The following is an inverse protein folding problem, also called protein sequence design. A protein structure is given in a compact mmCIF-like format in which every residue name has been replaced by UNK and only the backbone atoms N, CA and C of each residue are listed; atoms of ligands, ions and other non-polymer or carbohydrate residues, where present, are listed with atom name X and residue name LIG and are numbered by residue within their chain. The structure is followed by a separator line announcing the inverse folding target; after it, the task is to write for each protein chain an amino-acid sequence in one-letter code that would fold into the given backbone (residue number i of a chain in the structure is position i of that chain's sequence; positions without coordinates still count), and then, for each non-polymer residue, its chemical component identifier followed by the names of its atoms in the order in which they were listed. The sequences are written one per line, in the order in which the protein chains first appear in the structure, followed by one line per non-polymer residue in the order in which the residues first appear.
data_IF_414997351319
#
_entry.id   IF_414997351319
#
_cell.length_a   1.000
_cell.length_b   1.000
_cell.length_c   1.000
_cell.angle_alpha   90.00
_cell.angle_beta   90.00
_cell.angle_gamma   90.00
#
_symmetry.space_group_name_H-M   'P 1'
#
loop_
_entity.id
_entity.type
_entity.pdbx_description
1 polymer ?
#
# COMPACT_ATOMS: atom_id res chain seq x y z
N UNK A 1 -5.07 6.69 -23.22
CA UNK A 1 -3.95 7.51 -22.09
C UNK A 1 -2.76 7.06 -22.47
N UNK A 2 -1.56 7.41 -22.71
CA UNK A 2 -0.39 7.53 -23.17
C UNK A 2 0.19 7.39 -23.88
N UNK A 3 1.31 7.53 -24.36
CA UNK A 3 1.72 7.74 -25.78
C UNK A 3 1.78 6.93 -27.35
N UNK A 4 1.06 7.14 -28.18
CA UNK A 4 0.52 6.59 -29.03
C UNK A 4 -0.35 5.64 -29.32
N UNK A 5 -1.23 5.36 -28.04
CA UNK A 5 -3.08 5.09 -27.87
C UNK A 5 -3.57 4.99 -28.61
N UNK A 6 -3.61 6.47 -29.04
CA UNK A 6 -4.79 7.08 -29.75
C UNK A 6 -4.86 6.27 -31.04
N UNK A 7 -3.38 6.54 -31.72
CA UNK A 7 -2.84 5.70 -33.06
C UNK A 7 -3.51 3.90 -33.14
N UNK A 8 -2.75 3.66 -32.06
CA UNK A 8 -3.39 1.95 -31.64
C UNK A 8 -4.39 1.93 -31.69
N UNK A 9 -5.61 2.44 -31.18
CA UNK A 9 -7.34 2.74 -31.36
C UNK A 9 -7.81 2.62 -32.13
N UNK A 10 -6.97 4.08 -33.45
CA UNK A 10 -7.67 3.91 -34.67
C UNK A 10 -7.24 2.92 -35.68
N UNK A 11 -6.13 2.11 -35.46
CA UNK A 11 -5.64 1.19 -36.10
C UNK A 11 -6.47 -0.33 -35.87
N UNK A 12 -7.05 -0.59 -34.74
CA UNK A 12 -7.80 -1.83 -34.21
C UNK A 12 -9.21 -1.68 -34.62
N UNK A 13 -9.89 -0.18 -34.89
CA UNK A 13 -11.08 0.09 -35.27
C UNK A 13 -10.45 -0.35 -37.39
N UNK A 14 -9.98 0.11 -37.82
CA UNK A 14 -9.51 -0.22 -38.90
C UNK A 14 -9.42 -1.52 -39.00
N UNK A 15 -8.73 -2.47 -38.64
CA UNK A 15 -9.21 -3.77 -38.78
C UNK A 15 -10.31 -4.51 -38.14
N UNK A 16 -11.32 -4.03 -37.82
CA UNK A 16 -12.38 -4.63 -37.85
C UNK A 16 -13.32 -4.86 -36.85
N UNK A 17 -11.98 -4.20 -35.47
CA UNK A 17 -12.32 -5.02 -34.14
C UNK A 17 -13.60 -3.59 -33.53
N UNK A 18 -14.83 -4.22 -33.21
CA UNK A 18 -15.69 -3.89 -32.74
C UNK A 18 -15.87 -3.63 -31.03
N UNK A 19 -15.98 -2.15 -30.89
CA UNK A 19 -15.71 -1.50 -29.53
C UNK A 19 -16.74 -1.38 -28.89
N UNK A 20 -17.40 -2.12 -27.77
CA UNK A 20 -18.86 -1.43 -27.18
C UNK A 20 -18.51 -0.79 -25.67
N UNK A 21 -19.28 0.02 -25.25
CA UNK A 21 -19.03 0.68 -24.06
C UNK A 21 -20.23 0.07 -23.36
N UNK A 22 -19.02 -0.57 -22.27
CA UNK A 22 -20.56 -1.36 -21.21
C UNK A 22 -19.62 -2.51 -20.66
N UNK A 23 -20.30 -3.12 -19.54
CA UNK A 23 -19.86 -4.35 -19.12
C UNK A 23 -20.15 -5.81 -19.58
N UNK A 24 -19.73 -6.87 -19.65
CA UNK A 24 -20.09 -8.43 -19.67
C UNK A 24 -20.74 -8.38 -18.69
N UNK A 25 -22.15 -8.80 -18.62
CA UNK A 25 -23.21 -8.87 -17.64
C UNK A 25 -22.86 -10.66 -17.20
N UNK A 26 -23.13 -11.49 -17.97
CA UNK A 26 -22.99 -12.51 -17.76
C UNK A 26 -22.77 -13.56 -19.48
N UNK A 27 -21.90 -14.55 -19.26
CA UNK A 27 -21.50 -15.15 -20.58
C UNK A 27 -22.55 -16.81 -20.44
N UNK A 28 -23.78 -16.94 -21.42
CA UNK A 28 -23.88 -17.85 -21.53
C UNK A 28 -24.19 -19.07 -22.68
N UNK A 29 -24.69 -20.75 -22.32
CA UNK A 29 -24.24 -21.52 -23.95
C UNK A 29 -25.38 -20.78 -24.58
N UNK A 30 -24.84 -20.57 -25.90
CA UNK A 30 -26.05 -20.80 -27.09
C UNK A 30 -26.63 -21.85 -27.16
N UNK A 31 -27.55 -22.08 -28.11
CA UNK A 31 -28.09 -23.16 -28.93
C UNK A 31 -27.06 -24.20 -30.03
N UNK A 32 -26.52 -24.56 -29.72
CA UNK A 32 -25.67 -25.37 -30.63
C UNK A 32 -26.62 -25.89 -31.79
N UNK A 33 -26.59 -25.46 -32.87
CA UNK A 33 -28.19 -26.29 -34.43
C UNK A 33 -26.82 -26.89 -34.58
N UNK A 34 -25.90 -27.55 -34.59
CA UNK A 34 -25.05 -28.61 -35.39
C UNK A 34 -24.58 -27.46 -37.08
N UNK A 35 -24.36 -26.15 -37.09
CA UNK A 35 -24.48 -25.94 -38.29
C UNK A 35 -23.25 -24.68 -38.20
N UNK A 36 -22.35 -24.67 -37.26
CA UNK A 36 -21.11 -23.64 -37.42
C UNK A 36 -21.52 -22.39 -36.67
N UNK A 37 -22.79 -22.94 -35.63
CA UNK A 37 -23.56 -21.53 -34.73
C UNK A 37 -22.42 -21.28 -33.65
N UNK A 38 -22.85 -20.03 -33.09
CA UNK A 38 -21.27 -19.55 -31.91
C UNK A 38 -22.05 -20.93 -30.81
N UNK A 39 -21.27 -21.18 -30.04
CA UNK A 39 -21.32 -22.36 -29.03
C UNK A 39 -21.65 -21.12 -27.85
N UNK A 40 -21.02 -19.95 -27.49
CA UNK A 40 -21.60 -19.20 -26.48
C UNK A 40 -22.15 -17.97 -26.92
N UNK A 41 -22.76 -17.03 -26.24
CA UNK A 41 -23.04 -15.33 -25.82
C UNK A 41 -23.16 -15.24 -25.01
N UNK A 42 -22.63 -13.34 -25.27
CA UNK A 42 -22.12 -12.31 -24.13
C UNK A 42 -23.55 -11.58 -24.07
N UNK A 43 -24.01 -11.53 -22.73
CA UNK A 43 -24.97 -10.55 -22.27
C UNK A 43 -24.11 -9.50 -22.14
N UNK A 44 -24.38 -8.49 -22.47
CA UNK A 44 -24.15 -6.90 -22.21
C UNK A 44 -24.68 -5.71 -22.76
N UNK A 45 -25.12 -4.74 -21.46
CA UNK A 45 -25.43 -3.29 -22.19
C UNK A 45 -24.83 -2.40 -22.84
N UNK A 46 -24.61 -2.07 -24.30
CA UNK A 46 -24.14 -1.09 -24.54
C UNK A 46 -24.46 0.28 -24.04
N UNK A 47 -23.95 1.26 -23.18
CA UNK A 47 -24.21 2.36 -22.65
C UNK A 47 -24.36 3.84 -23.79
N UNK A 48 -23.70 3.43 -24.20
CA UNK A 48 -23.83 4.51 -25.61
C UNK A 48 -25.13 4.26 -26.10
N UNK A 49 -25.96 3.17 -26.69
CA UNK A 49 -27.19 3.25 -26.87
C UNK A 49 -28.01 3.25 -26.23
N UNK A 50 -27.87 2.87 -24.78
CA UNK A 50 -28.57 2.32 -23.69
C UNK A 50 -29.98 1.07 -24.20
N UNK A 51 -29.09 0.10 -24.54
CA UNK A 51 -29.56 -1.21 -25.20
C UNK A 51 -28.76 -2.36 -24.36
N UNK A 52 -29.35 -3.20 -24.04
CA UNK A 52 -29.15 -5.01 -23.84
C UNK A 52 -28.75 -5.41 -25.18
N UNK A 53 -27.63 -6.18 -25.34
CA UNK A 53 -27.18 -6.46 -26.48
C UNK A 53 -26.93 -8.63 -26.14
N UNK A 54 -26.88 -9.35 -26.99
CA UNK A 54 -26.66 -10.41 -27.07
C UNK A 54 -25.61 -10.88 -28.17
N UNK A 55 -24.75 -10.87 -27.80
CA UNK A 55 -23.51 -11.17 -28.79
C UNK A 55 -23.19 -12.76 -28.76
N UNK A 56 -23.35 -13.14 -30.11
CA UNK A 56 -23.03 -14.65 -29.96
C UNK A 56 -21.26 -14.59 -30.93
N UNK A 57 -20.55 -15.74 -29.99
CA UNK A 57 -19.25 -15.62 -29.78
C UNK A 57 -18.89 -17.05 -30.10
N UNK A 58 -17.55 -17.33 -30.54
CA UNK A 58 -16.77 -18.81 -30.66
C UNK A 58 -15.93 -18.87 -29.28
N UNK A 59 -15.38 -17.86 -28.82
CA UNK A 59 -14.37 -17.73 -27.92
C UNK A 59 -14.92 -16.30 -27.08
N UNK A 60 -14.57 -16.69 -25.27
CA UNK A 60 -14.66 -15.39 -24.82
C UNK A 60 -12.96 -15.52 -24.24
N UNK A 61 -12.77 -14.30 -23.93
CA UNK A 61 -11.16 -13.70 -23.43
C UNK A 61 -11.46 -13.12 -22.14
N UNK A 62 -10.84 -13.90 -21.05
CA UNK A 62 -11.19 -12.85 -19.79
C UNK A 62 -10.19 -12.31 -19.21
N UNK A 63 -10.08 -10.73 -19.54
CA UNK A 63 -9.55 -9.94 -19.00
C UNK A 63 -9.28 -10.07 -17.25
N UNK A 64 -7.98 -11.47 -16.34
CA UNK A 64 -8.47 -10.96 -15.01
C UNK A 64 -7.86 -9.80 -14.38
N UNK A 65 -8.46 -9.54 -13.38
CA UNK A 65 -7.84 -8.07 -12.33
C UNK A 65 -6.50 -8.76 -11.60
N UNK A 66 -5.79 -8.06 -10.82
CA UNK A 66 -4.82 -8.95 -9.97
C UNK A 66 -5.40 -8.16 -8.83
N UNK A 67 -5.48 -9.23 -7.99
CA UNK A 67 -5.71 -9.06 -6.26
C UNK A 67 -4.63 -9.17 -5.60
N UNK A 68 -4.57 -8.71 -4.57
CA UNK A 68 -3.97 -8.68 -3.15
C UNK A 68 -3.81 -10.24 -2.63
N UNK A 69 -2.36 -10.52 -2.64
CA UNK A 69 -2.33 -11.84 -1.66
C UNK A 69 -3.26 -12.33 -0.72
N UNK A 70 -3.48 -13.16 -0.37
CA UNK A 70 -4.16 -13.80 0.99
C UNK A 70 -3.81 -13.55 2.00
N UNK A 71 -2.21 -13.52 2.24
CA UNK A 71 -1.31 -13.15 3.12
C UNK A 71 -1.06 -11.61 3.58
N UNK A 72 -1.35 -10.88 2.43
CA UNK A 72 -0.71 -9.49 2.73
C UNK A 72 -0.82 -8.81 4.09
N UNK A 73 -2.03 -9.23 4.89
CA UNK A 73 -2.53 -8.77 5.87
C UNK A 73 -1.35 -9.20 7.30
N UNK A 74 -0.50 -10.54 7.34
CA UNK A 74 0.40 -10.84 7.94
C UNK A 74 1.81 -10.28 7.30
N UNK A 75 1.87 -9.72 6.43
CA UNK A 75 2.95 -9.09 5.80
C UNK A 75 2.96 -7.91 5.85
N UNK A 76 1.89 -7.16 6.02
CA UNK A 76 1.42 -5.92 6.53
C UNK A 76 1.92 -5.47 8.35
N UNK A 77 1.60 -6.41 8.95
CA UNK A 77 1.79 -6.76 10.34
C UNK A 77 3.39 -6.90 10.58
N UNK A 78 3.83 -7.81 10.01
CA UNK A 78 5.42 -8.27 10.09
C UNK A 78 5.86 -6.57 10.28
N UNK A 79 5.92 -6.16 9.03
CA UNK A 79 6.73 -5.03 8.44
C UNK A 79 6.23 -3.25 8.80
N UNK A 80 5.01 -3.78 9.36
CA UNK A 80 4.10 -2.40 10.44
C UNK A 80 3.93 -1.23 8.72
N UNK A 81 3.50 -1.71 7.58
CA UNK A 81 2.84 -1.21 6.45
C UNK A 81 1.92 -0.77 6.29
N UNK A 82 1.35 0.42 5.82
CA UNK A 82 0.14 1.04 5.45
C UNK A 82 -0.37 -0.44 4.24
N UNK A 83 -2.04 -0.74 4.15
CA UNK A 83 -2.73 -1.19 3.16
C UNK A 83 -3.72 0.05 2.70
N UNK A 84 -3.76 -0.08 1.04
CA UNK A 84 -4.74 0.38 0.41
C UNK A 84 -6.35 -0.06 0.87
N UNK A 85 -7.16 0.56 0.46
CA UNK A 85 -9.12 0.14 1.05
C UNK A 85 -9.01 -1.37 -0.39
N UNK A 86 -8.88 -1.79 -1.00
CA UNK A 86 -8.49 -2.73 -2.08
C UNK A 86 -7.10 -3.64 -1.87
N UNK A 87 -6.20 -3.44 -0.50
CA UNK A 87 -5.76 -4.50 0.09
C UNK A 87 -4.09 -4.15 -0.75
N UNK A 88 -4.24 -3.66 -1.39
CA UNK A 88 -1.98 -3.14 -2.24
C UNK A 88 -1.35 -2.69 -0.72
N UNK A 89 0.00 -2.88 -0.51
CA UNK A 89 0.68 -2.04 0.01
C UNK A 89 0.68 -0.66 -0.14
N UNK A 90 0.98 0.11 0.52
CA UNK A 90 1.11 1.92 0.00
C UNK A 90 2.65 2.13 0.12
N UNK A 91 2.53 2.71 -0.33
CA UNK A 91 3.84 3.82 -0.51
C UNK A 91 3.56 5.33 0.59
N UNK A 92 4.63 5.73 0.64
CA UNK A 92 4.96 7.10 1.44
C UNK A 92 4.08 7.89 0.73
N UNK A 93 4.75 8.09 -0.70
CA UNK A 93 3.83 9.59 -1.49
C UNK A 93 3.42 8.91 -2.54
N UNK A 94 2.35 9.07 -3.40
CA UNK A 94 2.40 8.73 -4.67
C UNK A 94 2.75 9.38 -5.83
N UNK A 95 3.54 10.75 -5.42
CA UNK A 95 4.16 11.46 -6.43
C UNK A 95 6.13 11.77 -5.88
N UNK A 96 5.89 11.87 -4.69
CA UNK A 96 7.29 12.10 -4.27
C UNK A 96 8.27 11.22 -3.89
N UNK A 97 7.19 10.17 -3.46
CA UNK A 97 8.06 9.41 -2.86
C UNK A 97 7.32 7.65 -2.66
N UNK A 98 7.64 7.17 -4.33
CA UNK A 98 6.66 6.04 -4.90
C UNK A 98 6.98 4.93 -4.15
N UNK A 99 8.26 4.51 -3.67
CA UNK A 99 8.86 3.12 -3.72
C UNK A 99 9.20 3.36 -2.20
N UNK A 100 9.47 4.11 -1.30
CA UNK A 100 9.36 3.83 0.35
C UNK A 100 8.24 3.74 1.25
N UNK A 101 8.17 2.74 2.07
CA UNK A 101 6.76 3.04 2.89
C UNK A 101 7.00 3.50 4.06
N UNK A 102 5.86 3.58 4.82
CA UNK A 102 5.86 4.62 6.04
C UNK A 102 6.66 4.55 7.29
N UNK A 103 7.50 2.98 6.92
CA UNK A 103 8.26 2.13 8.16
C UNK A 103 9.64 2.57 6.93
N UNK A 104 10.40 3.23 7.76
CA UNK A 104 11.60 3.15 7.19
C UNK A 104 12.56 1.93 7.06
N UNK A 105 13.45 2.08 5.90
CA UNK A 105 14.06 0.71 5.85
C UNK A 105 13.11 -0.58 4.88
N UNK A 106 12.11 -0.35 4.67
CA UNK A 106 11.15 -1.09 3.90
C UNK A 106 10.73 -0.59 2.74
N UNK A 107 10.86 -1.26 1.43
CA UNK A 107 10.49 -0.48 -0.02
C UNK A 107 9.63 -1.11 -0.57
N UNK A 108 8.58 -1.04 -1.29
CA UNK A 108 7.66 -1.52 -2.34
C UNK A 108 8.14 -1.74 -3.59
N UNK A 109 7.60 -2.12 -4.65
CA UNK A 109 8.04 -2.19 -5.71
C UNK A 109 7.39 -3.46 -6.78
N UNK A 110 6.90 -2.96 -7.80
CA UNK A 110 5.59 -4.26 -8.59
C UNK A 110 4.68 -3.82 -7.91
N UNK A 111 3.54 -5.03 -8.39
CA UNK A 111 2.03 -5.50 -8.30
C UNK A 111 1.94 -5.83 -6.52
N UNK A 112 2.94 -5.56 -6.06
CA UNK A 112 2.85 -5.63 -4.37
C UNK A 112 2.02 -4.07 -3.99
N UNK A 113 2.60 -3.01 -5.12
CA UNK A 113 1.68 -2.01 -4.68
C UNK A 113 0.15 -1.39 -5.22
N UNK A 114 0.17 -2.10 -6.52
CA UNK A 114 -1.30 -2.32 -6.98
C UNK A 114 -1.01 -2.89 -8.92
N UNK A 115 -1.83 -3.14 -9.48
CA UNK A 115 -1.95 -4.00 -10.70
C UNK A 115 -0.74 -2.74 -11.25
N UNK A 116 0.86 -3.46 -11.84
CA UNK A 116 1.29 -2.81 -13.01
C UNK A 116 1.85 -4.23 -14.22
N UNK A 117 2.19 -3.44 -15.30
CA UNK A 117 2.55 -3.90 -16.19
C UNK A 117 4.40 -4.36 -16.17
N UNK A 118 4.84 -4.71 -17.16
CA UNK A 118 6.24 -4.99 -16.70
C UNK A 118 7.50 -4.04 -16.84
N UNK A 119 7.38 -2.90 -18.14
CA UNK A 119 8.22 -1.90 -18.00
C UNK A 119 7.55 -1.07 -16.43
N UNK A 120 6.95 -0.82 -16.11
CA UNK A 120 6.51 -0.06 -14.80
C UNK A 120 6.76 -1.00 -13.85
N UNK A 121 7.15 -2.19 -14.10
CA UNK A 121 7.15 -2.70 -12.15
C UNK A 121 8.83 -3.19 -12.61
N UNK A 122 9.12 -3.24 -13.66
CA UNK A 122 10.85 -3.09 -14.01
C UNK A 122 11.53 -1.05 -13.49
N UNK A 123 10.92 -0.36 -13.95
CA UNK A 123 11.21 1.10 -13.74
C UNK A 123 10.86 1.06 -12.12
N UNK A 124 10.02 0.68 -10.85
CA UNK A 124 9.80 1.24 -9.94
C UNK A 124 10.95 0.21 -9.42
N UNK A 125 11.15 -1.46 -9.70
CA UNK A 125 11.95 -2.23 -8.81
C UNK A 125 13.69 -1.48 -8.79
N UNK A 126 13.83 -0.57 -10.24
CA UNK A 126 15.03 0.03 -10.20
C UNK A 126 15.23 1.13 -9.18
N UNK A 127 13.95 2.17 -9.33
CA UNK A 127 13.50 3.14 -7.97
C UNK A 127 13.76 2.65 -7.00
N UNK A 128 13.22 1.84 -6.37
CA UNK A 128 13.64 1.27 -5.56
C UNK A 128 15.07 0.74 -4.99
N UNK A 129 15.54 -0.08 -5.73
CA UNK A 129 16.86 0.03 -5.54
C UNK A 129 18.54 1.00 -5.02
N UNK A 130 17.40 2.21 -6.40
CA UNK A 130 18.43 3.51 -6.06
C UNK A 130 18.02 3.84 -4.52
N UNK A 131 16.59 4.03 -4.12
CA UNK A 131 16.45 4.52 -2.76
C UNK A 131 17.20 3.79 -1.85
N UNK A 132 17.74 2.70 -2.07
CA UNK A 132 18.17 1.45 -1.10
C UNK A 132 19.73 2.37 -0.92
N UNK A 133 20.11 2.23 -2.58
CA UNK A 133 21.85 2.59 -2.81
C UNK A 133 22.03 3.69 -1.97
N UNK A 134 20.97 4.80 -1.72
CA UNK A 134 21.96 6.10 -1.66
C UNK A 134 21.53 6.04 0.09
N UNK A 135 20.80 5.46 0.30
CA UNK A 135 20.92 5.47 1.95
C UNK A 135 22.26 4.23 2.56
N UNK A 136 22.54 3.45 2.01
CA UNK A 136 23.31 2.87 2.05
C UNK A 136 24.82 3.01 1.78
N UNK A 137 24.92 4.12 0.74
CA UNK A 137 26.31 5.07 0.24
C UNK A 137 26.37 6.26 1.25
N UNK A 138 25.57 6.80 1.71
CA UNK A 138 26.24 7.18 3.34
C UNK A 138 26.82 7.22 4.37
N UNK A 139 26.48 5.39 4.72
CA UNK A 139 27.31 4.93 5.65
C UNK A 139 26.54 5.17 7.21
N UNK A 140 25.56 5.96 7.19
CA UNK A 140 24.82 6.64 8.34
C UNK A 140 23.24 7.45 7.96
N UNK A 141 22.35 6.96 8.44
CA UNK A 141 21.07 7.31 8.80
C UNK A 141 21.21 8.37 9.75
N UNK A 142 19.99 9.43 9.24
CA UNK A 142 19.82 10.65 10.10
C UNK A 142 18.23 9.95 10.53
N UNK A 143 18.32 10.19 12.15
CA UNK A 143 17.22 9.52 12.99
C UNK A 143 16.44 11.36 13.04
N UNK A 144 15.15 11.57 12.98
CA UNK A 144 14.78 12.40 13.72
C UNK A 144 14.70 12.02 15.40
N UNK A 145 14.72 13.37 16.08
CA UNK A 145 15.41 13.80 17.44
C UNK A 145 14.41 13.86 17.81
N UNK A 146 13.26 13.48 17.71
CA UNK A 146 11.65 13.77 18.11
C UNK A 146 11.36 11.75 18.76
N UNK A 147 11.57 12.00 19.81
CA UNK A 147 11.31 10.70 20.19
C UNK A 147 10.44 10.22 21.49
N UNK A 148 10.38 9.46 21.99
CA UNK A 148 9.35 8.88 23.48
C UNK A 148 10.65 8.66 24.44
N UNK A 149 10.63 8.80 25.52
CA UNK A 149 11.49 8.50 26.26
C UNK A 149 10.87 7.94 27.56
N UNK A 150 11.40 6.97 28.39
CA UNK A 150 11.07 6.04 29.37
C UNK A 150 11.71 6.77 30.78
N UNK A 151 10.99 7.43 31.96
CA UNK A 151 11.71 7.63 32.98
C UNK A 151 11.71 6.17 33.93
N UNK A 152 12.26 5.77 33.82
CA UNK A 152 12.70 4.32 34.43
C UNK A 152 12.24 4.57 36.07
N UNK A 153 12.39 4.98 36.78
CA UNK A 153 11.90 5.80 38.01
C UNK A 153 10.34 5.64 38.52
N UNK A 154 9.65 6.30 37.49
CA UNK A 154 8.55 6.61 37.45
C UNK A 154 7.57 5.58 36.95
N UNK A 155 8.77 4.23 35.79
CA UNK A 155 7.31 3.22 35.12
C UNK A 155 7.19 2.17 36.09
N UNK A 156 5.91 1.51 36.28
CA UNK A 156 4.96 0.93 36.99
C UNK A 156 5.23 0.02 36.00
N UNK A 157 5.49 -0.24 34.81
CA UNK A 157 5.69 -1.87 34.21
C UNK A 157 4.52 -2.51 33.86
N UNK A 158 3.41 -1.55 33.78
CA UNK A 158 2.17 -2.22 33.35
C UNK A 158 1.99 -2.25 31.60
N UNK A 159 2.96 -2.01 30.87
CA UNK A 159 3.06 -3.03 29.33
C UNK A 159 1.83 -2.06 28.62
N UNK A 160 1.21 -1.23 28.82
CA UNK A 160 0.60 -0.55 28.11
C UNK A 160 0.90 0.27 26.92
N UNK A 161 1.97 0.73 26.92
CA UNK A 161 2.91 1.57 26.28
C UNK A 161 3.30 0.47 24.73
N UNK A 162 3.45 -0.57 24.93
CA UNK A 162 4.65 -1.68 24.13
C UNK A 162 2.91 -2.19 22.76
N UNK A 163 1.46 -2.21 23.99
CA UNK A 163 0.89 -3.15 23.21
C UNK A 163 -0.01 -1.64 22.02
N UNK A 164 0.48 -0.24 22.57
CA UNK A 164 -0.47 0.74 22.13
C UNK A 164 0.95 1.33 20.55
N UNK A 165 1.80 0.76 20.74
CA UNK A 165 2.98 1.27 19.64
C UNK A 165 2.98 0.66 18.61
N UNK A 166 2.26 1.06 17.50
CA UNK A 166 1.98 0.80 15.79
C UNK A 166 4.04 0.16 15.24
N UNK A 167 4.54 1.01 15.73
CA UNK A 167 6.12 1.05 15.09
C UNK A 167 6.89 -0.41 15.96
N UNK A 168 6.23 -0.94 16.77
CA UNK A 168 6.80 -2.21 17.37
C UNK A 168 7.93 -1.78 18.42
N UNK A 169 8.19 0.09 18.87
CA UNK A 169 9.55 0.62 19.03
C UNK A 169 9.70 0.33 20.46
N UNK A 170 8.99 -0.52 21.16
CA UNK A 170 8.47 -0.55 22.94
C UNK A 170 9.25 -1.81 23.07
N UNK A 171 10.05 -2.39 23.73
CA UNK A 171 10.61 -3.21 24.66
C UNK A 171 10.23 -3.58 25.94
N UNK A 172 9.67 -4.67 26.77
CA UNK A 172 9.97 -4.68 27.84
C UNK A 172 11.20 -5.07 28.35
N UNK A 173 11.98 -4.75 29.83
CA UNK A 173 12.78 -5.08 30.31
C UNK A 173 12.49 -5.95 30.91
N UNK A 174 12.26 -7.46 31.09
CA UNK A 174 11.84 -8.32 32.22
C UNK A 174 12.77 -8.24 33.47
N UNK A 175 13.85 -8.01 33.19
CA UNK A 175 15.30 -7.76 34.61
C UNK A 175 14.78 -6.55 35.18
N UNK A 176 14.33 -5.38 34.52
CA UNK A 176 14.23 -4.29 35.19
C UNK A 176 12.56 -4.26 35.59
N UNK A 177 11.94 -4.49 34.80
CA UNK A 177 10.60 -4.58 35.13
C UNK A 177 10.15 -3.32 34.83
N UNK A 178 10.67 -2.35 33.37
CA UNK A 178 9.87 -1.14 32.54
C UNK A 178 10.17 -1.58 31.65
N UNK A 179 9.30 -0.59 30.73
CA UNK A 179 9.71 -0.20 29.42
C UNK A 179 10.40 0.06 28.57
N UNK A 180 10.93 -0.15 27.58
CA UNK A 180 12.23 0.74 27.02
C UNK A 180 11.49 0.90 25.52
N UNK A 181 12.52 2.05 24.70
CA UNK A 181 12.07 2.66 23.64
C UNK A 181 13.06 2.61 23.16
N UNK A 182 13.40 1.63 21.63
CA UNK A 182 14.41 1.56 20.98
C UNK A 182 14.14 2.81 20.10
N UNK A 183 14.94 3.89 19.85
CA UNK A 183 15.11 5.27 19.61
C UNK A 183 15.37 5.18 18.20
N UNK A 184 15.81 4.26 17.20
CA UNK A 184 15.61 3.80 15.84
C UNK A 184 14.34 3.72 15.49
N UNK A 185 13.70 3.42 16.03
CA UNK A 185 12.10 2.85 15.45
C UNK A 185 10.79 3.65 15.95
N UNK A 186 10.98 4.24 16.80
CA UNK A 186 10.12 5.81 17.73
C UNK A 186 10.04 6.84 16.36
N UNK A 187 9.01 6.94 16.20
CA UNK A 187 8.51 7.80 14.90
C UNK A 187 7.62 9.11 15.65
N UNK A 188 7.85 9.39 17.44
CA UNK A 188 7.83 10.42 18.12
C UNK A 188 6.39 10.53 18.08
N UNK A 189 5.43 9.53 17.59
CA UNK A 189 3.63 9.88 17.25
C UNK A 189 3.21 10.23 18.85
N UNK A 190 3.97 10.36 20.06
CA UNK A 190 3.24 10.65 21.49
C UNK A 190 2.36 9.71 22.17
N UNK A 191 1.68 8.92 20.85
CA UNK A 191 0.99 8.06 21.28
C UNK A 191 0.89 7.53 22.78
N UNK A 192 2.18 6.86 23.19
CA UNK A 192 2.71 6.12 24.38
C UNK A 192 2.74 7.02 25.66
N UNK A 193 3.37 8.21 25.54
CA UNK A 193 3.12 9.35 26.19
C UNK A 193 1.90 9.87 26.74
N UNK A 194 0.91 9.91 26.08
CA UNK A 194 -0.43 10.04 25.98
C UNK A 194 -1.07 9.58 27.46
N UNK A 195 -0.29 7.71 27.07
CA UNK A 195 -1.59 6.68 27.78
C UNK A 195 -0.61 6.63 29.07
N UNK A 196 0.82 6.75 28.93
CA UNK A 196 1.27 6.46 30.58
C UNK A 196 0.66 6.67 31.67
N UNK A 197 -0.12 5.84 32.01
CA UNK A 197 -0.82 6.50 33.74
C UNK A 197 -0.21 6.59 34.89
N UNK A 198 1.20 6.88 34.60
CA UNK A 198 2.02 6.98 35.47
C UNK A 198 2.93 8.26 35.28
N UNK A 199 2.83 8.38 33.84
CA UNK A 199 3.75 10.04 33.31
C UNK A 199 5.20 9.33 33.05
N UNK A 200 5.46 8.19 33.17
CA UNK A 200 7.05 7.83 32.77
C UNK A 200 7.64 7.49 31.71
N UNK A 201 6.39 8.08 30.43
CA UNK A 201 6.86 8.31 29.46
C UNK A 201 6.53 9.50 29.14
N UNK A 202 7.70 10.40 28.25
CA UNK A 202 8.08 11.51 27.80
C UNK A 202 8.32 12.09 26.17
N UNK A 203 7.85 13.15 25.95
CA UNK A 203 8.51 13.43 24.46
C UNK A 203 10.16 14.21 24.55
N UNK A 204 11.00 13.65 23.71
CA UNK A 204 12.02 14.40 23.38
C UNK A 204 12.25 15.67 22.85
N UNK A 205 12.15 16.65 23.00
CA UNK A 205 11.75 17.65 22.08
C UNK A 205 10.82 18.77 22.23
N UNK A 206 9.61 17.89 22.96
CA UNK A 206 8.51 18.49 23.26
C UNK A 206 8.03 18.20 25.58
N UNK A 207 9.41 18.86 25.96
CA UNK A 207 9.00 18.70 26.89
C UNK A 207 8.20 20.52 27.83
N UNK A 208 7.65 20.99 28.45
CA UNK A 208 6.40 21.61 28.68
C UNK A 208 7.74 22.81 28.97
N UNK A 209 8.61 23.11 29.73
CA UNK A 209 9.22 23.82 29.45
C UNK A 209 9.98 24.54 27.99
N UNK A 210 9.95 23.45 27.02
CA UNK A 210 10.23 23.89 25.96
C UNK A 210 9.05 25.02 25.08
N UNK A 211 7.66 23.99 24.99
CA UNK A 211 6.32 24.41 24.52
C UNK A 211 6.21 25.58 25.23
N UNK A 212 6.17 25.68 26.32
CA UNK A 212 6.36 27.41 26.93
C UNK A 212 7.07 28.33 25.84
N UNK A 213 8.49 28.40 25.99
CA UNK A 213 9.36 28.92 25.24
C UNK A 213 8.55 29.33 23.71
N UNK A 214 7.64 28.39 23.50
CA UNK A 214 7.21 28.81 21.71
C UNK A 214 6.31 29.74 21.97
N UNK A 215 5.31 29.71 23.49
CA UNK A 215 4.45 31.31 23.27
C UNK A 215 4.75 32.17 23.69
N UNK A 216 6.02 32.68 23.70
CA UNK A 216 6.47 33.87 24.36
C UNK A 216 7.38 35.01 23.36
#
# INVERSE_FOLDING_TARGET
FGKGYEEFYARLLEEGITMIRGKAAEVVEGCWQGNGDPSLKIRCEDTLIGKFREIPVDMVILCNAMEPRRDSDAVRRLFSISKSPDGFFLERHPKLDPTSTSTDGVYIAGCAQGPKDIPDTVAQASSAAARILSVLAKGEVEIEPVRAMVQEEYCSGCKICNGLCPYNAIEFLEDKKVSHVQEALCKGCGTCVAACPSSAMTGHGFTDAQILAELD
#
